data_IF_792007966325
#
_entry.id   IF_792007966325
#
_cell.length_a   1.000
_cell.length_b   1.000
_cell.length_c   1.000
_cell.angle_alpha   90.00
_cell.angle_beta   90.00
_cell.angle_gamma   90.00
#
_symmetry.space_group_name_H-M   'P 1'
#
loop_
_entity.id
_entity.type
_entity.pdbx_description
1 polymer ?
#
# COMPACT_ATOMS: atom_id res chain seq x y z
N UNK A 1 -13.81 -36.49 19.84
CA UNK A 1 -14.29 -37.17 18.26
C UNK A 1 -13.36 -37.01 17.63
N UNK A 2 -12.90 -37.83 16.96
CA UNK A 2 -11.80 -38.02 15.71
C UNK A 2 -12.48 -37.69 14.85
N UNK A 3 -12.28 -36.54 13.63
CA UNK A 3 -12.47 -35.80 12.71
C UNK A 3 -12.05 -36.61 11.85
N UNK A 4 -13.27 -37.37 11.12
CA UNK A 4 -13.11 -38.40 10.04
C UNK A 4 -12.74 -38.19 8.65
N UNK A 5 -12.26 -36.61 8.71
CA UNK A 5 -11.58 -36.49 7.10
C UNK A 5 -10.32 -36.73 6.89
N UNK A 6 -9.71 -37.13 7.52
CA UNK A 6 -8.47 -37.48 7.21
C UNK A 6 -7.19 -36.24 7.16
N UNK A 7 -7.52 -34.73 7.75
CA UNK A 7 -7.44 -33.88 6.83
C UNK A 7 -6.27 -33.21 7.86
N UNK A 8 -4.95 -32.84 7.54
CA UNK A 8 -4.27 -32.15 8.59
C UNK A 8 -4.98 -30.48 8.74
N UNK A 9 -4.43 -30.28 10.24
CA UNK A 9 -5.17 -28.75 10.98
C UNK A 9 -4.70 -27.98 9.29
N UNK A 10 -3.15 -27.63 8.78
CA UNK A 10 -2.81 -27.25 7.94
C UNK A 10 -3.91 -27.42 6.83
N UNK A 11 -4.72 -28.59 6.17
CA UNK A 11 -5.07 -28.71 5.16
C UNK A 11 -6.31 -27.78 5.25
N UNK A 12 -7.18 -28.10 6.37
CA UNK A 12 -8.12 -27.73 7.29
C UNK A 12 -8.31 -25.79 7.25
N UNK A 13 -6.88 -25.44 7.77
CA UNK A 13 -7.06 -23.89 7.76
C UNK A 13 -6.61 -23.43 6.18
N UNK A 14 -5.88 -24.23 5.09
CA UNK A 14 -5.76 -23.90 3.67
C UNK A 14 -7.08 -23.86 3.24
N UNK A 15 -8.03 -24.98 3.13
CA UNK A 15 -9.62 -24.78 3.20
C UNK A 15 -10.20 -23.96 3.18
N UNK A 16 -10.15 -23.99 4.35
CA UNK A 16 -10.91 -22.58 5.30
C UNK A 16 -10.74 -21.14 4.33
N UNK A 17 -9.33 -20.90 4.27
CA UNK A 17 -9.24 -19.78 3.55
C UNK A 17 -9.12 -19.68 2.32
N UNK A 18 -9.20 -20.86 1.57
CA UNK A 18 -9.99 -20.60 0.39
C UNK A 18 -11.23 -20.42 -0.15
N UNK A 19 -11.79 -21.38 0.83
CA UNK A 19 -13.91 -20.68 0.40
C UNK A 19 -13.84 -19.48 1.07
N UNK A 20 -13.45 -18.57 1.58
CA UNK A 20 -13.75 -17.40 2.22
C UNK A 20 -13.20 -16.51 0.91
N UNK A 21 -12.07 -16.53 0.64
CA UNK A 21 -11.26 -16.33 -0.40
C UNK A 21 -12.50 -16.11 -1.85
N UNK A 22 -12.49 -17.67 -2.20
CA UNK A 22 -13.88 -17.66 -3.29
C UNK A 22 -15.42 -16.92 -2.33
N UNK A 23 -15.61 -16.73 -1.97
CA UNK A 23 -16.98 -15.76 -1.20
C UNK A 23 -17.00 -14.61 -1.94
N UNK A 24 -15.44 -14.01 -1.75
CA UNK A 24 -15.50 -13.10 -2.25
C UNK A 24 -14.73 -12.68 -3.67
N UNK A 25 -14.59 -13.81 -3.99
CA UNK A 25 -14.33 -14.17 -6.07
C UNK A 25 -15.35 -14.99 -5.91
N UNK A 26 -16.30 -14.58 -6.20
CA UNK A 26 -17.71 -15.67 -6.86
C UNK A 26 -17.45 -15.68 -8.22
N UNK A 27 -17.86 -16.75 -9.15
CA UNK A 27 -17.58 -17.05 -10.67
C UNK A 27 -18.28 -15.99 -11.09
N UNK A 28 -19.37 -15.99 -10.57
CA UNK A 28 -20.66 -14.91 -11.19
C UNK A 28 -20.10 -13.91 -11.07
N UNK A 29 -19.27 -12.85 -10.69
CA UNK A 29 -18.03 -11.36 -10.84
C UNK A 29 -17.02 -11.92 -11.67
N UNK A 30 -16.63 -10.81 -12.44
CA UNK A 30 -15.67 -10.52 -12.95
C UNK A 30 -14.75 -10.17 -12.13
N UNK A 31 -13.31 -10.09 -12.46
CA UNK A 31 -12.16 -9.40 -11.80
C UNK A 31 -11.71 -7.69 -11.69
N UNK A 32 -11.84 -6.67 -11.86
CA UNK A 32 -11.17 -5.62 -12.03
C UNK A 32 -9.84 -5.69 -11.65
N UNK A 33 -8.36 -5.92 -11.81
CA UNK A 33 -7.25 -5.39 -11.93
C UNK A 33 -6.88 -4.24 -11.40
N UNK A 34 -6.64 -3.35 -10.62
CA UNK A 34 -6.14 -2.02 -10.62
C UNK A 34 -4.32 -1.81 -10.25
N UNK A 35 -3.67 -1.40 -11.19
CA UNK A 35 -2.51 -0.80 -10.65
C UNK A 35 -2.35 0.64 -10.60
N UNK A 36 -2.54 0.88 -8.63
CA UNK A 36 -2.20 1.86 -8.59
C UNK A 36 -0.76 2.83 -8.17
N UNK A 37 -0.57 3.58 -9.22
CA UNK A 37 0.81 4.16 -9.52
C UNK A 37 0.48 6.00 -8.85
N UNK A 38 1.50 6.86 -9.01
CA UNK A 38 1.31 7.96 -8.36
C UNK A 38 0.69 8.75 -9.19
N UNK A 39 0.45 9.29 -10.37
CA UNK A 39 -0.02 9.81 -11.82
C UNK A 39 -1.15 9.12 -12.39
N UNK A 40 -1.44 7.95 -12.67
CA UNK A 40 -2.08 7.42 -13.92
C UNK A 40 -2.55 5.88 -13.47
N UNK A 41 -3.96 5.41 -12.80
CA UNK A 41 -4.25 3.79 -12.83
C UNK A 41 -4.47 3.45 -13.55
N UNK A 42 -3.62 2.31 -14.04
CA UNK A 42 -4.55 1.26 -15.23
C UNK A 42 -5.49 0.08 -14.42
N UNK A 43 -6.34 0.16 -15.40
CA UNK A 43 -7.67 -0.96 -15.19
C UNK A 43 -7.50 -1.84 -15.44
N UNK A 44 -8.20 -3.27 -15.61
CA UNK A 44 -8.41 -4.18 -16.09
C UNK A 44 -9.21 -5.40 -16.00
N UNK A 45 -10.48 -5.43 -16.69
CA UNK A 45 -11.39 -5.94 -16.33
C UNK A 45 -11.64 -7.51 -17.01
N UNK A 46 -11.05 -8.30 -16.12
CA UNK A 46 -10.85 -10.07 -16.94
C UNK A 46 -12.09 -11.06 -16.00
N UNK A 47 -12.47 -12.04 -16.85
CA UNK A 47 -12.76 -13.00 -16.06
C UNK A 47 -12.02 -13.79 -15.66
N UNK A 48 -12.32 -15.24 -14.85
CA UNK A 48 -11.94 -15.99 -14.19
C UNK A 48 -10.63 -17.02 -14.70
N UNK A 49 -10.37 -16.71 -16.13
CA UNK A 49 -9.89 -17.65 -17.07
C UNK A 49 -8.57 -16.63 -17.19
N UNK A 50 -8.64 -15.37 -16.97
CA UNK A 50 -7.66 -14.39 -17.12
C UNK A 50 -8.02 -13.43 -18.48
N UNK A 51 -9.11 -13.62 -19.22
CA UNK A 51 -9.33 -12.96 -20.47
C UNK A 51 -10.16 -11.79 -20.04
N UNK A 52 -9.09 -10.85 -21.39
CA UNK A 52 -9.76 -9.18 -20.77
C UNK A 52 -10.67 -9.26 -21.80
N UNK A 53 -11.88 -8.38 -21.05
CA UNK A 53 -12.97 -8.08 -21.50
C UNK A 53 -13.16 -6.67 -21.65
N UNK A 54 -12.36 -5.68 -20.57
CA UNK A 54 -12.16 -4.54 -21.01
C UNK A 54 -10.68 -3.77 -20.25
N UNK A 55 -10.08 -2.84 -21.10
CA UNK A 55 -8.67 -1.98 -20.46
C UNK A 55 -9.42 -0.43 -20.30
N UNK A 56 -8.66 0.46 -18.62
CA UNK A 56 -8.84 1.83 -18.83
C UNK A 56 -7.86 2.37 -18.27
N UNK A 57 -7.64 3.64 -18.54
CA UNK A 57 -6.57 4.08 -17.81
C UNK A 57 -7.35 5.91 -17.62
N UNK A 58 -6.94 6.13 -15.75
CA UNK A 58 -7.56 7.06 -15.65
C UNK A 58 -6.50 7.77 -14.88
N UNK A 59 -7.05 9.50 -14.45
CA UNK A 59 -6.01 10.09 -13.56
C UNK A 59 -5.62 9.45 -11.87
N UNK A 60 -4.84 9.60 -10.83
CA UNK A 60 -4.60 9.21 -9.37
C UNK A 60 -5.60 10.06 -9.11
N UNK A 61 -7.07 10.62 -9.33
CA UNK A 61 -8.02 11.03 -8.52
C UNK A 61 -9.04 10.39 -7.69
N UNK A 62 -9.55 10.14 -6.63
CA UNK A 62 -10.43 9.73 -6.06
C UNK A 62 -11.58 9.49 -6.84
N UNK A 63 -12.17 10.79 -7.48
CA UNK A 63 -13.39 10.68 -8.03
C UNK A 63 -13.24 9.47 -9.49
N UNK A 64 -11.62 9.83 -9.87
CA UNK A 64 -11.81 9.09 -11.15
C UNK A 64 -11.97 7.71 -10.92
N UNK A 65 -11.21 7.59 -9.44
CA UNK A 65 -11.44 6.08 -9.48
C UNK A 65 -12.93 5.61 -9.22
N UNK A 66 -13.36 6.48 -8.46
CA UNK A 66 -14.67 5.97 -8.31
C UNK A 66 -15.71 5.71 -9.70
N UNK A 67 -15.51 6.67 -10.57
CA UNK A 67 -15.72 6.60 -11.97
C UNK A 67 -15.50 5.15 -12.72
N UNK A 68 -14.42 4.82 -12.14
CA UNK A 68 -13.55 4.05 -12.85
C UNK A 68 -13.79 2.61 -12.25
N UNK A 69 -14.59 2.24 -10.77
CA UNK A 69 -15.46 1.16 -10.63
C UNK A 69 -16.79 1.03 -11.18
N UNK A 70 -17.69 2.16 -11.52
CA UNK A 70 -18.43 2.15 -12.14
C UNK A 70 -18.27 1.77 -13.50
N UNK A 71 -17.26 2.42 -13.92
CA UNK A 71 -17.05 1.76 -15.66
C UNK A 71 -17.17 0.24 -15.25
N UNK A 72 -16.44 -0.49 -14.70
CA UNK A 72 -15.60 -1.60 -14.29
C UNK A 72 -16.91 -2.35 -14.39
N UNK A 73 -17.85 -2.36 -13.65
CA UNK A 73 -19.04 -2.63 -13.35
C UNK A 73 -19.69 -2.91 -14.56
N UNK A 74 -20.39 -1.53 -14.96
CA UNK A 74 -20.96 -1.70 -16.67
C UNK A 74 -20.35 -2.72 -17.43
N UNK A 75 -19.09 -2.68 -17.27
CA UNK A 75 -18.49 -3.49 -18.38
C UNK A 75 -18.09 -5.22 -18.05
N UNK A 76 -18.26 -5.56 -17.08
CA UNK A 76 -18.96 -6.31 -16.83
C UNK A 76 -20.13 -7.20 -16.93
N UNK A 77 -21.29 -6.41 -16.28
CA UNK A 77 -22.57 -6.72 -16.97
C UNK A 77 -22.68 -6.49 -18.48
N UNK A 78 -22.21 -6.03 -19.20
CA UNK A 78 -22.32 -5.98 -20.86
C UNK A 78 -21.77 -7.23 -21.50
N UNK A 79 -20.77 -8.38 -20.36
CA UNK A 79 -20.44 -9.10 -20.74
C UNK A 79 -21.18 -10.62 -20.16
N UNK A 80 -22.09 -10.02 -19.27
CA UNK A 80 -22.70 -11.71 -18.74
C UNK A 80 -22.34 -11.61 -16.84
N UNK A 81 -21.34 -10.74 -16.23
CA UNK A 81 -21.08 -11.07 -14.86
C UNK A 81 -22.60 -10.34 -14.25
N UNK A 82 -22.74 -10.85 -13.06
CA UNK A 82 -23.60 -10.15 -12.15
C UNK A 82 -22.74 -9.16 -11.82
N UNK A 83 -21.52 -8.91 -11.49
CA UNK A 83 -20.85 -7.81 -10.80
C UNK A 83 -19.20 -7.63 -10.93
N UNK A 84 -18.58 -6.71 -10.15
CA UNK A 84 -16.76 -7.08 -9.97
C UNK A 84 -16.10 -7.25 -8.88
N UNK A 85 -15.57 -8.14 -8.59
CA UNK A 85 -14.43 -8.07 -7.45
C UNK A 85 -13.85 -6.93 -7.80
N UNK A 86 -12.63 -6.45 -7.13
CA UNK A 86 -12.13 -5.25 -7.28
C UNK A 86 -10.70 -6.00 -6.69
N UNK A 87 -9.95 -6.09 -7.26
CA UNK A 87 -8.25 -6.55 -6.93
C UNK A 87 -7.49 -5.45 -7.16
N UNK A 88 -6.46 -5.23 -6.07
CA UNK A 88 -5.26 -4.29 -6.51
C UNK A 88 -3.87 -4.77 -5.23
N UNK A 89 -2.92 -4.08 -5.89
CA UNK A 89 -1.73 -3.96 -5.03
C UNK A 89 -2.00 -3.03 -4.22
N UNK A 90 -1.43 -3.43 -2.48
CA UNK A 90 -1.40 -2.19 -1.33
C UNK A 90 -0.49 -1.66 -1.72
N UNK A 91 -0.28 -0.98 -2.39
CA UNK A 91 0.81 0.16 -2.29
C UNK A 91 0.82 1.62 -1.58
N UNK A 92 1.63 2.27 -0.88
CA UNK A 92 1.47 3.19 0.01
C UNK A 92 -0.09 3.18 0.72
N UNK A 93 -1.01 4.39 1.06
CA UNK A 93 -2.21 4.41 1.28
C UNK A 93 -3.14 4.59 0.52
N UNK A 94 -3.07 4.97 -0.68
CA UNK A 94 -4.08 4.85 -2.21
C UNK A 94 -4.93 3.53 -2.22
N UNK A 95 -4.91 2.55 -1.59
CA UNK A 95 -5.25 1.20 -1.70
C UNK A 95 -6.70 1.31 -0.32
N UNK A 96 -6.64 2.65 0.22
CA UNK A 96 -7.66 2.60 1.36
C UNK A 96 -8.77 3.41 0.71
N UNK A 97 -8.31 4.07 0.19
CA UNK A 97 -9.18 5.32 -0.73
C UNK A 97 -9.85 4.26 -1.26
N UNK A 98 -9.29 2.96 -2.68
CA UNK A 98 -9.87 2.27 -3.37
C UNK A 98 -10.92 1.51 -2.25
N UNK A 99 -10.26 0.99 -1.47
CA UNK A 99 -11.39 0.08 -0.63
C UNK A 99 -12.47 0.88 0.16
N UNK A 100 -13.06 1.92 0.36
CA UNK A 100 -13.79 2.98 0.60
C UNK A 100 -14.96 3.31 -0.39
N UNK A 101 -14.37 3.41 -1.60
CA UNK A 101 -15.00 3.74 -3.04
C UNK A 101 -15.21 2.53 -3.27
N UNK A 102 -14.94 0.87 -3.01
CA UNK A 102 -15.19 0.09 -3.72
C UNK A 102 -16.27 -0.43 -2.57
N UNK A 103 -16.56 -0.25 -1.29
CA UNK A 103 -17.50 -0.68 -0.03
C UNK A 103 -18.30 -0.01 -0.06
N UNK A 104 -18.47 1.29 -0.58
CA UNK A 104 -19.28 2.81 -0.68
C UNK A 104 -20.38 2.07 -1.69
N UNK A 105 -19.96 1.10 -2.79
CA UNK A 105 -20.65 0.72 -4.12
C UNK A 105 -20.75 -1.06 -3.58
N UNK A 106 -20.57 -1.59 -2.65
CA UNK A 106 -21.10 -2.99 -2.06
C UNK A 106 -20.35 -3.80 -2.89
N UNK A 107 -19.19 -3.13 -3.51
CA UNK A 107 -17.63 -4.28 -4.34
C UNK A 107 -16.77 -5.07 -3.18
N UNK A 108 -16.74 -5.92 -3.13
CA UNK A 108 -15.60 -6.91 -2.69
C UNK A 108 -14.24 -6.34 -2.87
N UNK A 109 -13.29 -5.96 -2.16
CA UNK A 109 -12.17 -6.17 -2.35
C UNK A 109 -10.99 -7.02 -1.66
N UNK A 110 -9.54 -7.29 -2.40
CA UNK A 110 -8.97 -7.81 -1.98
C UNK A 110 -7.65 -7.39 -2.58
N UNK A 111 -6.28 -7.82 -1.77
CA UNK A 111 -5.52 -7.15 -2.22
C UNK A 111 -3.98 -8.68 -2.38
N UNK A 112 -3.45 -8.51 -3.87
CA UNK A 112 -2.45 -9.03 -3.84
C UNK A 112 -1.29 -8.66 -3.10
N UNK A 113 -0.44 -9.25 -2.87
CA UNK A 113 0.98 -8.74 -2.63
C UNK A 113 1.84 -8.53 -3.48
N UNK A 114 2.89 -7.25 -2.82
CA UNK A 114 4.02 -7.04 -4.19
C UNK A 114 4.57 -8.03 -4.66
N UNK A 115 5.31 -8.53 -3.87
CA UNK A 115 6.36 -9.98 -4.08
C UNK A 115 5.82 -10.70 -4.57
N UNK A 116 3.97 -10.88 -4.63
CA UNK A 116 3.84 -12.30 -5.94
C UNK A 116 3.23 -11.37 -7.17
N UNK A 117 3.11 -10.12 -7.43
CA UNK A 117 3.30 -9.42 -8.66
C UNK A 117 4.68 -9.24 -9.29
N UNK A 118 5.28 -9.25 -8.33
CA UNK A 118 7.12 -9.12 -8.42
C UNK A 118 7.03 -10.48 -9.53
N UNK A 119 7.31 -11.20 -8.84
CA UNK A 119 7.90 -13.08 -9.34
C UNK A 119 6.61 -13.27 -10.35
N UNK A 120 5.72 -12.80 -10.37
CA UNK A 120 4.61 -13.18 -11.84
C UNK A 120 5.34 -12.20 -12.98
N UNK A 121 5.58 -11.37 -12.53
CA UNK A 121 6.49 -10.33 -13.83
C UNK A 121 7.65 -11.18 -14.22
N UNK A 122 8.55 -11.66 -13.48
CA UNK A 122 9.48 -12.24 -13.94
C UNK A 122 9.33 -13.53 -14.73
N UNK A 123 8.05 -14.08 -14.48
CA UNK A 123 7.42 -15.32 -14.78
C UNK A 123 7.43 -15.59 -15.96
N UNK A 124 6.64 -14.10 -16.61
CA UNK A 124 5.91 -14.27 -17.78
C UNK A 124 6.85 -13.68 -18.82
N UNK A 125 7.84 -12.74 -18.55
CA UNK A 125 8.48 -11.74 -19.17
C UNK A 125 10.02 -12.14 -18.91
N UNK A 126 10.83 -12.30 -19.97
CA UNK A 126 12.27 -12.34 -19.56
C UNK A 126 12.59 -11.06 -19.42
N UNK A 127 12.07 -10.13 -19.97
CA UNK A 127 12.06 -8.65 -20.13
C UNK A 127 11.93 -7.94 -19.13
N UNK A 128 12.68 -7.02 -18.50
CA UNK A 128 12.21 -6.63 -17.67
C UNK A 128 10.81 -5.17 -17.83
N UNK A 129 10.39 -5.37 -18.95
CA UNK A 129 9.54 -4.06 -19.39
C UNK A 129 8.17 -3.90 -18.13
N UNK A 130 8.33 -3.08 -17.43
CA UNK A 130 6.98 -2.68 -16.66
C UNK A 130 6.66 -1.50 -17.39
N UNK A 131 5.04 -2.50 -17.62
CA UNK A 131 3.80 -1.29 -18.20
C UNK A 131 2.66 -1.98 -16.97
N UNK A 132 1.85 -1.06 -16.85
CA UNK A 132 0.98 -0.31 -16.33
C UNK A 132 -0.29 -1.16 -16.40
N UNK A 133 -0.70 -1.54 -17.59
CA UNK A 133 -1.78 -2.29 -17.96
C UNK A 133 -1.16 -3.74 -17.87
N UNK A 134 0.03 -4.18 -17.84
CA UNK A 134 0.35 -5.78 -18.19
C UNK A 134 0.71 -5.80 -16.75
N UNK A 135 0.52 -4.96 -15.27
CA UNK A 135 0.71 -5.00 -14.20
C UNK A 135 -0.67 -5.51 -13.49
N UNK A 136 -1.77 -4.90 -14.23
CA UNK A 136 -2.88 -4.97 -13.78
C UNK A 136 -3.77 -5.92 -14.26
N UNK A 137 -2.81 -6.69 -15.30
CA UNK A 137 -3.84 -7.90 -15.92
C UNK A 137 -3.06 -9.27 -14.77
N UNK A 138 -2.27 -8.86 -14.76
CA UNK A 138 -1.39 -9.55 -13.90
C UNK A 138 -1.96 -9.67 -11.99
N UNK A 139 -1.98 -8.51 -11.61
CA UNK A 139 -3.35 -8.42 -10.49
C UNK A 139 -4.24 -9.11 -10.34
N UNK A 140 -4.59 -8.96 -11.53
CA UNK A 140 -6.32 -9.79 -11.66
C UNK A 140 -6.18 -11.26 -11.98
N UNK A 141 -4.93 -11.80 -12.80
CA UNK A 141 -5.04 -13.15 -12.61
C UNK A 141 -4.56 -13.88 -11.51
N UNK A 142 -3.63 -13.06 -10.43
CA UNK A 142 -3.22 -13.79 -9.13
C UNK A 142 -4.58 -13.47 -8.69
N UNK A 143 -5.31 -12.38 -8.35
CA UNK A 143 -6.61 -12.94 -7.47
C UNK A 143 -7.27 -13.67 -8.05
N UNK A 144 -7.64 -14.25 -9.18
CA UNK A 144 -8.51 -15.57 -10.06
C UNK A 144 -7.97 -16.53 -9.66
N UNK A 145 -6.82 -16.89 -9.60
CA UNK A 145 -5.61 -17.84 -8.32
C UNK A 145 -6.00 -17.75 -7.16
N UNK A 146 -6.57 -17.03 -6.80
CA UNK A 146 -6.69 -16.77 -5.21
C UNK A 146 -5.30 -16.48 -4.20
N UNK A 147 -4.27 -16.46 -4.94
CA UNK A 147 -3.54 -15.99 -4.67
C UNK A 147 -3.15 -14.65 -4.41
N UNK A 148 -4.09 -13.85 -3.55
CA UNK A 148 -4.88 -12.64 -3.10
C UNK A 148 -5.39 -12.83 -1.35
N UNK A 149 -5.45 -11.55 -1.05
CA UNK A 149 -5.90 -11.49 1.02
C UNK A 149 -7.18 -10.85 0.91
N UNK A 150 -7.93 -10.84 1.86
CA UNK A 150 -8.63 -9.65 2.24
C UNK A 150 -8.32 -8.79 2.88
N UNK A 151 -8.03 -7.34 3.05
CA UNK A 151 -7.33 -6.45 3.72
C UNK A 151 -8.13 -6.46 5.20
N UNK A 152 -7.52 -6.34 6.14
CA UNK A 152 -7.50 -5.98 7.38
C UNK A 152 -8.24 -4.45 7.52
N UNK A 153 -9.47 -3.88 7.62
CA UNK A 153 -9.79 -2.80 8.01
C UNK A 153 -9.60 -2.78 9.04
N UNK A 154 -8.15 -1.88 9.79
CA UNK A 154 -7.95 -1.59 11.36
C UNK A 154 -9.17 -0.44 11.31
N UNK A 155 -9.84 -0.85 12.58
CA UNK A 155 -10.87 0.22 13.00
C UNK A 155 -9.92 1.61 13.26
N UNK A 156 -11.14 2.77 13.48
CA UNK A 156 -10.72 4.16 13.66
C UNK A 156 -9.59 4.20 14.65
N UNK A 157 -9.63 3.49 15.78
CA UNK A 157 -8.41 3.81 16.88
C UNK A 157 -7.10 3.49 16.52
N UNK A 158 -7.04 1.95 15.55
CA UNK A 158 -6.01 1.79 15.30
C UNK A 158 -5.32 2.19 14.13
N UNK A 159 -5.99 2.94 13.14
CA UNK A 159 -5.86 3.55 12.21
C UNK A 159 -5.09 4.47 12.72
N UNK A 160 -5.61 5.56 13.46
CA UNK A 160 -5.13 6.96 14.63
C UNK A 160 -3.79 6.39 14.89
N UNK A 161 -4.04 5.24 15.75
CA UNK A 161 -2.42 5.10 16.27
C UNK A 161 -0.81 4.56 15.60
N UNK A 162 -1.55 3.78 14.32
CA UNK A 162 -0.50 3.48 13.30
C UNK A 162 -0.17 5.12 12.74
N UNK A 163 -1.21 5.94 12.18
CA UNK A 163 -0.70 7.26 11.96
C UNK A 163 -0.20 8.12 13.04
N UNK A 164 -0.44 8.16 13.97
CA UNK A 164 0.50 8.67 15.64
C UNK A 164 1.91 8.24 15.22
N UNK A 165 2.50 6.97 14.89
CA UNK A 165 3.58 6.16 15.16
C UNK A 165 4.09 6.53 14.05
N UNK A 166 3.84 6.34 12.82
CA UNK A 166 4.36 6.92 11.51
C UNK A 166 4.75 7.90 11.10
N UNK A 167 3.88 9.62 12.19
CA UNK A 167 4.63 10.55 12.51
C UNK A 167 5.64 10.83 13.66
N UNK A 168 5.22 10.03 14.73
CA UNK A 168 6.35 10.11 15.81
C UNK A 168 8.02 9.30 14.97
N UNK A 169 7.98 8.36 14.17
CA UNK A 169 9.27 8.00 13.62
C UNK A 169 9.62 8.46 12.62
N UNK A 170 9.03 9.49 12.19
CA UNK A 170 9.50 10.11 11.03
C UNK A 170 10.03 11.94 11.65
N UNK A 171 9.44 12.27 12.68
CA UNK A 171 10.08 13.69 13.40
C UNK A 171 11.20 12.78 14.76
N UNK A 172 11.07 11.50 14.49
CA UNK A 172 12.50 10.94 15.63
C UNK A 172 14.03 10.93 14.41
N UNK A 173 13.24 11.01 13.55
CA UNK A 173 15.03 10.71 11.93
C UNK A 173 15.10 11.98 11.73
N UNK A 174 14.10 13.22 11.74
CA UNK A 174 14.39 14.05 11.41
C UNK A 174 15.22 14.68 12.70
N UNK A 175 14.90 14.91 13.52
CA UNK A 175 15.53 15.34 14.57
C UNK A 175 16.88 14.20 14.43
N UNK A 176 17.25 13.35 14.45
CA UNK A 176 18.41 12.53 14.39
C UNK A 176 19.29 13.22 13.26
N UNK A 177 18.53 13.72 11.85
CA UNK A 177 18.86 14.37 10.74
C UNK A 177 20.01 15.40 10.59
N UNK A 178 18.77 16.62 11.73
CA UNK A 178 19.09 17.87 12.08
C UNK A 178 20.52 18.31 12.99
N UNK A 179 20.33 17.02 14.49
CA UNK A 179 21.52 17.06 14.93
C UNK A 179 22.76 16.31 14.52
N UNK A 180 22.54 15.67 13.52
CA UNK A 180 23.94 14.86 12.74
C UNK A 180 24.37 16.87 12.09
N UNK A 181 23.85 16.88 11.15
CA UNK A 181 23.95 18.55 10.75
C UNK A 181 24.79 19.53 10.87
N UNK A 182 24.22 20.06 12.47
CA UNK A 182 24.51 20.39 13.40
C UNK A 182 25.94 20.39 13.70
N UNK A 183 26.32 19.05 14.09
CA UNK A 183 27.48 18.37 14.56
C UNK A 183 28.26 18.23 13.54
N UNK A 184 28.49 18.14 12.16
CA UNK A 184 29.18 18.54 11.21
C UNK A 184 29.50 19.77 10.95
N UNK A 185 28.43 20.57 11.15
CA UNK A 185 28.91 22.35 11.04
C UNK A 185 29.85 23.11 12.06
N UNK A 186 29.46 22.34 13.15
CA UNK A 186 30.54 22.39 14.67
C UNK A 186 31.71 22.04 14.43
N UNK A 187 32.05 21.14 13.77
CA UNK A 187 33.10 20.28 13.47
C UNK A 187 33.99 20.64 12.64
N UNK A 188 33.23 21.55 11.52
CA UNK A 188 33.99 22.71 10.86
C UNK A 188 34.00 24.02 11.38
N UNK A 189 33.42 24.86 11.72
CA UNK A 189 33.26 26.05 12.10
C UNK A 189 34.48 26.32 13.84
N UNK A 190 33.63 24.75 14.77
CA UNK A 190 34.24 25.56 16.62
C UNK A 190 34.45 23.95 16.60
N UNK A 191 35.24 23.01 16.72
CA UNK A 191 35.62 21.99 17.07
C UNK A 191 35.81 21.54 18.53
N UNK A 192 36.20 22.30 18.95
CA UNK A 192 36.95 22.29 20.46
C UNK A 192 35.33 22.43 21.60
N UNK A 193 34.00 22.88 20.98
CA UNK A 193 32.59 22.92 21.49
C UNK A 193 32.33 21.87 21.44
N UNK A 194 32.67 20.81 20.64
CA UNK A 194 32.03 19.16 20.19
C UNK A 194 32.98 18.34 21.83
N UNK A 195 34.22 18.49 21.66
CA UNK A 195 35.01 18.16 23.38
C UNK A 195 34.65 18.65 24.67
N UNK A 196 34.06 19.90 24.72
CA UNK A 196 33.59 20.61 25.83
C UNK A 196 32.58 19.92 26.82
N UNK A 197 31.86 19.36 25.86
CA UNK A 197 30.44 18.49 26.08
C UNK A 197 30.27 17.36 26.15
N UNK A 198 30.10 16.09 26.52
CA UNK A 198 29.33 14.70 26.16
C UNK A 198 28.28 14.73 25.20
N UNK A 199 27.50 15.49 25.22
CA UNK A 199 26.69 15.94 24.04
C UNK A 199 26.37 17.50 24.32
N UNK A 200 26.11 18.36 23.61
CA UNK A 200 25.92 19.78 23.25
C UNK A 200 24.35 19.69 23.30
N UNK A 201 23.55 18.71 22.93
CA UNK A 201 22.20 18.80 22.62
C UNK A 201 21.24 18.23 23.72
N UNK A 202 22.19 17.58 24.56
CA UNK A 202 21.47 17.05 25.79
C UNK A 202 21.30 17.96 26.72
N UNK A 203 21.86 18.79 27.10
CA UNK A 203 22.46 19.68 28.29
C UNK A 203 21.06 21.03 28.20
N UNK A 204 20.28 20.93 29.28
CA UNK A 204 19.62 21.95 29.35
C UNK A 204 20.55 23.65 29.32
N UNK A 205 21.55 23.71 29.65
CA UNK A 205 22.35 25.15 29.25
C UNK A 205 22.23 25.21 28.19
N UNK A 206 22.54 24.42 26.84
CA UNK A 206 22.99 24.58 25.49
C UNK A 206 21.02 25.22 25.03
N UNK A 207 20.10 24.84 25.59
CA UNK A 207 18.61 24.61 25.13
C UNK A 207 18.17 26.34 25.59
N UNK A 208 19.03 26.76 26.44
CA UNK A 208 18.48 27.82 27.34
C UNK A 208 19.27 29.51 26.82
N UNK A 209 20.84 28.85 26.51
CA UNK A 209 21.90 29.95 25.59
C UNK A 209 20.85 30.51 24.46
N UNK A 210 19.54 30.25 23.37
CA UNK A 210 19.70 30.44 22.58
C UNK A 210 18.74 32.11 22.42
N UNK A 211 18.60 32.67 23.64
CA UNK A 211 17.75 34.29 24.17
C UNK A 211 18.82 35.25 24.69
N UNK A 212 19.53 34.86 25.08
CA UNK A 212 20.29 35.96 25.49
C UNK A 212 21.67 36.82 24.49
N UNK A 213 21.27 37.91 24.07
CA UNK A 213 22.01 39.02 23.64
C UNK A 213 23.11 38.70 23.00
N UNK A 214 22.87 38.88 21.77
CA UNK A 214 24.12 39.06 20.71
C UNK A 214 24.92 40.79 21.17
N UNK A 215 25.95 40.66 22.13
CA UNK A 215 26.62 41.79 21.92
C UNK A 215 28.00 41.83 20.94
N UNK A 216 28.15 43.11 20.94
CA UNK A 216 28.60 43.66 19.42
C UNK A 216 30.23 42.56 19.23
N UNK A 217 30.45 41.84 18.39
CA UNK A 217 31.90 41.29 17.80
C UNK A 217 32.99 42.90 17.87
N UNK A 218 33.73 43.25 18.80
CA UNK A 218 35.17 43.99 18.91
C UNK A 218 35.72 43.23 17.77
N UNK A 219 36.10 44.14 16.40
CA UNK A 219 37.02 43.60 15.54
C UNK A 219 39.05 43.36 16.17
#
# INVERSE_FOLDING_TARGET
>A
MSDRSGLSRGDRNRNARLARLRQLLPPENAIVGIDLADDKQAAVVTDHDSRVIARRQVRARAWELGDLLDWAVARAAGAGFRSVTVACEPTGHRWRVLDQLAADRGLALVCVQPLLVYRAREGEDLTRDKSDPKDAVLIARLASELRCYEPERADAVWARLRHLGARRNQLTTDATAQVNQIRDLLECAWPAVLGASGSPFRSASWRGGAGGGAGPLRR
#
